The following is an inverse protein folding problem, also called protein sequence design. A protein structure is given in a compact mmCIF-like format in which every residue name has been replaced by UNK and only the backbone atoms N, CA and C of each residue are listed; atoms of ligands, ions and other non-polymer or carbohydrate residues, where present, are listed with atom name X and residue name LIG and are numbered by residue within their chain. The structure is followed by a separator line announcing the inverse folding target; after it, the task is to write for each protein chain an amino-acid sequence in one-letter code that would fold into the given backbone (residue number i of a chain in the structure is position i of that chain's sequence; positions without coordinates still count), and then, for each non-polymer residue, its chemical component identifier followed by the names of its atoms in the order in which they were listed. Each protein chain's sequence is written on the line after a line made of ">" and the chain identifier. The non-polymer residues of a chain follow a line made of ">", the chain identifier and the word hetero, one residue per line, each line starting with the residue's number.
data_IF_320772913231
#
_entry.id   IF_320772913231
#
_cell.length_a   1.000
_cell.length_b   1.000
_cell.length_c   1.000
_cell.angle_alpha   90.00
_cell.angle_beta   90.00
_cell.angle_gamma   90.00
#
_symmetry.space_group_name_H-M   'P 1'
#
loop_
_entity.id
_entity.type
_entity.pdbx_description
1 polymer ?
#
# COMPACT_ATOMS: atom_id res chain seq x y z
N UNK A 1 23.13 -42.17 13.54
CA UNK A 1 22.87 -42.51 12.31
C UNK A 1 21.69 -41.47 11.85
N UNK A 2 20.99 -40.94 12.71
CA UNK A 2 20.09 -39.83 12.01
C UNK A 2 20.51 -38.88 11.30
N UNK A 3 21.87 -38.29 11.73
CA UNK A 3 22.28 -36.87 11.36
C UNK A 3 23.37 -36.78 9.70
N UNK A 4 23.40 -38.29 9.29
CA UNK A 4 23.54 -38.05 8.32
C UNK A 4 22.57 -38.11 6.69
N UNK A 5 21.46 -38.59 7.55
CA UNK A 5 20.18 -38.79 6.61
C UNK A 5 19.91 -37.10 6.19
N UNK A 6 19.68 -36.29 7.39
CA UNK A 6 19.44 -34.60 7.33
C UNK A 6 20.01 -34.16 6.19
N UNK A 7 21.62 -34.32 6.18
CA UNK A 7 22.63 -33.83 5.31
C UNK A 7 22.13 -34.24 4.00
N UNK A 8 22.33 -35.31 3.43
CA UNK A 8 21.71 -35.67 2.26
C UNK A 8 20.45 -35.69 1.50
N UNK A 9 19.61 -35.09 2.17
CA UNK A 9 18.23 -33.96 1.86
C UNK A 9 18.05 -33.08 1.29
N UNK A 10 19.14 -31.98 2.38
CA UNK A 10 19.77 -30.95 1.72
C UNK A 10 20.62 -30.45 0.88
N UNK A 11 21.38 -31.47 0.45
CA UNK A 11 22.16 -31.73 -0.57
C UNK A 11 21.18 -31.87 -1.80
N UNK A 12 20.43 -32.92 -1.39
CA UNK A 12 19.16 -32.94 -2.94
C UNK A 12 18.38 -31.55 -2.99
N UNK A 13 17.80 -30.71 -1.88
CA UNK A 13 17.24 -29.85 -2.25
C UNK A 13 18.28 -28.51 -2.98
N UNK A 14 18.95 -28.31 -2.90
CA UNK A 14 20.29 -27.60 -3.39
C UNK A 14 20.29 -27.59 -5.10
N UNK A 15 19.88 -28.74 -5.60
CA UNK A 15 20.21 -29.67 -6.35
C UNK A 15 19.07 -28.72 -7.67
N UNK A 16 17.20 -29.07 -7.03
CA UNK A 16 16.07 -28.50 -7.85
C UNK A 16 16.33 -27.10 -7.79
N UNK A 17 16.70 -26.51 -6.98
CA UNK A 17 16.22 -25.05 -7.09
C UNK A 17 17.25 -24.46 -8.51
N UNK A 18 18.10 -25.23 -8.74
CA UNK A 18 18.99 -24.91 -9.46
C UNK A 18 18.36 -25.18 -11.47
N UNK A 19 17.60 -26.19 -10.99
CA UNK A 19 16.28 -26.66 -12.17
C UNK A 19 15.05 -25.30 -12.71
N UNK A 20 14.70 -25.09 -12.02
CA UNK A 20 13.30 -24.62 -11.53
C UNK A 20 13.60 -23.01 -12.42
N UNK A 21 14.90 -22.49 -11.58
CA UNK A 21 15.67 -20.79 -12.19
C UNK A 21 15.60 -20.94 -13.95
N UNK A 22 16.25 -21.93 -14.57
CA UNK A 22 16.60 -22.19 -15.56
C UNK A 22 15.47 -22.23 -16.11
N UNK A 23 13.97 -23.03 -16.24
CA UNK A 23 12.50 -23.14 -16.88
C UNK A 23 12.13 -21.92 -17.01
N UNK A 24 11.93 -21.23 -15.68
CA UNK A 24 11.35 -20.03 -15.93
C UNK A 24 11.21 -19.22 -17.63
N UNK A 25 13.30 -18.51 -17.23
CA UNK A 25 13.72 -18.10 -18.45
C UNK A 25 13.45 -18.03 -19.64
N UNK A 26 13.35 -19.41 -19.77
CA UNK A 26 13.34 -20.00 -21.31
C UNK A 26 11.50 -19.67 -21.60
N UNK A 27 10.59 -19.79 -20.97
CA UNK A 27 9.42 -19.70 -21.20
C UNK A 27 9.02 -18.15 -21.75
N UNK A 28 9.42 -17.06 -20.35
CA UNK A 28 9.22 -16.11 -20.92
C UNK A 28 9.80 -15.17 -21.80
N UNK A 29 10.98 -15.69 -22.62
CA UNK A 29 11.13 -15.66 -24.13
C UNK A 29 10.72 -16.24 -25.27
N UNK A 30 10.14 -17.15 -25.10
CA UNK A 30 9.27 -17.56 -25.95
C UNK A 30 8.04 -17.02 -26.57
N UNK A 31 7.66 -16.32 -25.22
CA UNK A 31 6.43 -15.43 -24.68
C UNK A 31 6.38 -14.65 -25.85
N UNK A 32 7.57 -13.49 -25.04
CA UNK A 32 8.00 -12.29 -25.51
C UNK A 32 8.12 -12.44 -27.44
N UNK A 33 8.40 -13.46 -28.14
CA UNK A 33 8.98 -13.73 -29.37
C UNK A 33 7.60 -14.00 -29.93
N UNK A 34 6.58 -14.65 -29.35
CA UNK A 34 5.59 -15.03 -29.92
C UNK A 34 4.70 -13.31 -30.24
N UNK A 35 4.48 -12.73 -29.06
CA UNK A 35 4.10 -11.73 -28.96
C UNK A 35 4.24 -10.60 -30.19
N UNK A 36 5.06 -10.06 -31.07
CA UNK A 36 5.69 -9.75 -31.61
C UNK A 36 5.52 -9.98 -32.84
N UNK A 37 4.99 -10.62 -33.39
CA UNK A 37 4.45 -11.93 -34.89
C UNK A 37 3.26 -11.61 -35.26
N UNK A 38 2.09 -11.12 -34.16
CA UNK A 38 0.80 -11.21 -34.53
C UNK A 38 0.08 -10.20 -33.90
N UNK A 39 -0.60 -8.96 -34.91
CA UNK A 39 -1.69 -8.32 -34.39
C UNK A 39 -1.40 -6.70 -33.50
N UNK A 40 -1.66 -5.58 -34.02
CA UNK A 40 -2.96 -5.24 -35.10
C UNK A 40 -2.54 -3.90 -35.49
N UNK A 41 -2.45 -4.09 -36.91
CA UNK A 41 -2.92 -2.86 -37.72
C UNK A 41 -4.36 -2.38 -37.38
N UNK A 42 -4.45 -1.10 -36.96
CA UNK A 42 -6.20 -0.06 -36.92
C UNK A 42 -5.40 1.57 -37.50
N UNK A 43 -6.36 1.46 -38.51
CA UNK A 43 -5.73 2.72 -39.34
C UNK A 43 -6.58 3.77 -38.43
N UNK A 44 -5.51 5.07 -39.06
CA UNK A 44 -5.46 6.22 -38.08
C UNK A 44 -6.64 7.48 -37.97
N UNK A 45 -6.30 8.40 -37.27
CA UNK A 45 -7.42 9.54 -37.03
C UNK A 45 -6.36 10.57 -36.94
N UNK A 46 -7.30 11.38 -37.93
CA UNK A 46 -6.26 12.87 -38.00
C UNK A 46 -5.77 13.70 -37.02
N UNK A 47 -4.85 14.06 -36.27
CA UNK A 47 -4.66 14.84 -35.10
C UNK A 47 -4.58 16.41 -35.56
N UNK A 48 -5.58 17.41 -35.54
CA UNK A 48 -5.90 18.66 -35.62
C UNK A 48 -5.61 19.86 -34.66
N UNK A 49 -4.58 19.83 -34.32
CA UNK A 49 -3.96 21.31 -32.85
C UNK A 49 -3.77 22.66 -33.86
N UNK A 50 -4.58 24.13 -33.79
CA UNK A 50 -4.81 24.46 -32.17
C UNK A 50 -5.83 25.41 -32.52
N UNK A 51 -6.39 26.51 -31.39
CA UNK A 51 -5.86 26.97 -30.44
C UNK A 51 -6.67 27.33 -29.46
N UNK A 52 -7.23 27.62 -28.40
CA UNK A 52 -7.77 28.52 -27.41
C UNK A 52 -7.33 28.72 -26.31
N UNK A 53 -6.61 29.61 -25.78
CA UNK A 53 -6.28 30.38 -24.59
C UNK A 53 -7.65 31.18 -23.74
N UNK A 54 -7.71 30.52 -22.60
CA UNK A 54 -8.41 31.23 -21.74
C UNK A 54 -8.10 30.69 -20.52
N UNK A 55 -7.47 31.89 -19.80
CA UNK A 55 -7.13 31.58 -18.30
C UNK A 55 -8.45 31.71 -17.29
N UNK A 56 -8.86 30.68 -16.85
CA UNK A 56 -10.22 31.13 -15.59
C UNK A 56 -9.24 30.07 -14.26
N UNK A 57 -9.32 30.86 -13.41
CA UNK A 57 -9.01 30.48 -12.19
C UNK A 57 -9.58 29.61 -11.49
N UNK A 58 -9.46 28.10 -11.45
CA UNK A 58 -10.20 27.17 -10.42
C UNK A 58 -9.14 26.71 -9.25
N UNK A 59 -9.91 27.00 -8.44
CA UNK A 59 -9.68 26.29 -6.85
C UNK A 59 -8.98 24.91 -7.24
N UNK A 60 -7.76 24.52 -6.48
CA UNK A 60 -6.93 23.08 -7.16
C UNK A 60 -7.93 22.52 -6.17
N UNK A 61 -9.32 22.06 -5.96
CA UNK A 61 -9.86 20.80 -5.37
C UNK A 61 -9.65 19.47 -6.64
N UNK A 62 -8.15 18.53 -6.16
CA UNK A 62 -8.15 17.60 -6.82
C UNK A 62 -9.33 16.54 -6.36
N UNK A 63 -10.16 16.83 -7.33
CA UNK A 63 -11.31 15.50 -7.38
C UNK A 63 -10.63 13.84 -7.24
N UNK A 64 -10.42 13.23 -6.08
CA UNK A 64 -9.74 12.12 -6.29
C UNK A 64 -10.62 11.17 -7.04
N UNK A 65 -10.42 11.05 -8.30
CA UNK A 65 -10.56 10.17 -9.04
C UNK A 65 -11.12 8.67 -9.36
N UNK A 66 -10.52 8.31 -7.73
CA UNK A 66 -10.62 6.67 -7.26
C UNK A 66 -12.00 6.15 -6.71
N UNK A 67 -12.71 5.56 -7.93
CA UNK A 67 -14.17 4.97 -7.40
C UNK A 67 -14.11 3.86 -6.27
N UNK A 68 -13.27 4.23 -5.17
CA UNK A 68 -13.81 2.87 -4.68
C UNK A 68 -12.84 2.71 -3.79
N UNK A 69 -12.77 1.68 -2.89
CA UNK A 69 -11.78 1.21 -1.70
C UNK A 69 -11.02 0.06 -2.78
N UNK A 70 -9.46 0.08 -2.80
CA UNK A 70 -8.93 -0.65 -3.70
C UNK A 70 -8.21 -1.71 -2.75
N UNK A 71 -7.74 -1.80 -2.02
CA UNK A 71 -6.96 -2.48 -0.60
C UNK A 71 -7.80 -3.75 -0.56
N UNK A 72 -7.15 -4.92 -0.31
CA UNK A 72 -7.42 -5.89 0.27
C UNK A 72 -8.38 -6.14 1.57
N UNK A 73 -9.44 -6.39 2.07
CA UNK A 73 -10.18 -6.76 2.82
C UNK A 73 -9.84 -7.45 3.30
N UNK A 74 -9.33 -8.30 4.84
CA UNK A 74 -9.52 -7.47 5.74
C UNK A 74 -7.94 -6.52 6.32
N UNK A 75 -7.42 -6.44 5.37
CA UNK A 75 -6.26 -5.72 6.02
C UNK A 75 -6.12 -4.02 6.53
N UNK A 76 -5.26 -4.06 7.01
CA UNK A 76 -5.39 -2.56 7.78
C UNK A 76 -5.60 -1.72 6.92
N UNK A 77 -4.44 -1.54 5.67
CA UNK A 77 -4.75 -0.81 4.67
C UNK A 77 -6.10 -0.73 4.33
N UNK A 78 -7.28 -1.34 4.35
CA UNK A 78 -8.36 -0.97 3.60
C UNK A 78 -9.47 -0.82 4.73
N UNK A 79 -9.23 -0.82 5.97
CA UNK A 79 -9.81 -0.10 7.11
C UNK A 79 -9.46 1.33 7.23
N UNK A 80 -8.13 1.24 7.27
CA UNK A 80 -7.83 3.25 6.73
C UNK A 80 -8.17 3.87 6.18
N UNK A 81 -8.19 2.88 4.45
CA UNK A 81 -8.64 3.85 3.35
C UNK A 81 -10.43 3.98 3.54
N UNK A 82 -11.01 2.98 3.98
CA UNK A 82 -12.40 2.95 3.89
C UNK A 82 -12.69 4.29 5.18
N UNK A 83 -12.23 4.04 6.16
CA UNK A 83 -12.65 4.98 7.26
C UNK A 83 -11.89 6.61 7.14
N UNK A 84 -11.05 6.83 6.14
CA UNK A 84 -10.39 7.35 5.58
C UNK A 84 -11.69 8.51 4.88
N UNK A 85 -12.04 7.55 3.55
CA UNK A 85 -13.10 8.10 2.86
C UNK A 85 -14.23 8.14 3.53
N UNK A 86 -15.12 7.52 4.32
CA UNK A 86 -16.17 8.21 5.36
C UNK A 86 -15.93 9.51 6.12
N UNK A 87 -14.89 9.49 6.30
CA UNK A 87 -14.58 11.45 7.05
C UNK A 87 -14.27 12.02 6.03
N UNK A 88 -13.63 12.15 5.12
CA UNK A 88 -13.06 12.97 4.11
C UNK A 88 -13.84 12.90 2.61
N UNK A 89 -14.05 11.83 2.36
CA UNK A 89 -15.07 12.28 0.96
C UNK A 89 -13.82 11.65 0.35
N UNK A 90 -12.53 11.07 0.75
CA UNK A 90 -11.63 10.52 -0.66
C UNK A 90 -10.73 9.52 -0.12
N UNK A 91 -10.56 8.37 -1.15
CA UNK A 91 -9.86 7.77 -1.26
C UNK A 91 -8.31 7.95 -1.30
N UNK A 92 -7.38 7.02 -0.34
CA UNK A 92 -5.78 7.16 -0.54
C UNK A 92 -5.40 6.63 -1.75
N UNK A 93 -4.56 7.52 -2.56
CA UNK A 93 -4.26 7.21 -4.05
C UNK A 93 -3.11 6.70 -4.49
N UNK A 94 -1.98 6.43 -3.27
CA UNK A 94 -1.32 5.21 -3.81
C UNK A 94 -2.11 3.80 -4.20
N UNK A 95 -1.71 3.20 -5.25
CA UNK A 95 -1.69 1.84 -5.78
C UNK A 95 -0.19 0.79 -5.06
N UNK A 96 0.38 1.12 -5.91
CA UNK A 96 1.36 0.03 -5.76
C UNK A 96 2.67 1.19 -4.71
N UNK A 97 3.05 -0.20 -3.69
CA UNK A 97 4.35 0.20 -2.83
C UNK A 97 3.50 0.61 -1.85
N UNK A 98 2.47 -0.09 -1.41
CA UNK A 98 1.06 0.34 -0.59
C UNK A 98 1.36 -0.58 0.58
N UNK A 99 1.88 -1.69 1.26
CA UNK A 99 1.86 -1.80 2.16
C UNK A 99 2.35 -0.84 3.22
N UNK A 100 1.82 -0.88 4.93
CA UNK A 100 1.21 -0.06 5.75
C UNK A 100 2.78 0.86 5.89
N UNK A 101 4.00 0.19 5.70
CA UNK A 101 5.31 0.81 6.43
C UNK A 101 5.35 2.03 5.38
N UNK A 102 5.05 1.61 4.03
CA UNK A 102 5.16 2.33 3.28
C UNK A 102 4.57 3.69 2.79
N UNK A 103 3.40 3.94 3.69
CA UNK A 103 2.60 5.02 3.42
C UNK A 103 3.25 5.87 3.39
N UNK A 104 3.67 6.11 4.72
CA UNK A 104 4.59 7.59 5.22
C UNK A 104 5.09 8.19 3.65
N UNK A 105 6.06 7.20 3.30
CA UNK A 105 6.34 7.42 1.83
C UNK A 105 6.21 7.76 0.55
N UNK A 106 4.80 7.21 0.23
CA UNK A 106 3.72 7.60 -0.47
C UNK A 106 2.88 8.64 -0.11
N UNK A 107 2.64 9.45 1.17
CA UNK A 107 2.23 10.31 1.20
C UNK A 107 2.79 11.57 0.72
N UNK A 108 4.35 11.52 1.05
CA UNK A 108 5.23 12.79 0.49
C UNK A 108 4.90 12.49 -1.00
N UNK A 109 4.95 11.74 -1.58
CA UNK A 109 5.14 11.22 -2.67
C UNK A 109 3.60 11.71 -3.74
N UNK A 110 2.50 11.95 -2.87
CA UNK A 110 1.32 12.19 -3.21
C UNK A 110 0.94 13.80 -2.73
N UNK A 111 2.12 14.51 -2.02
CA UNK A 111 1.93 16.07 -1.56
C UNK A 111 1.19 15.71 -0.07
N UNK A 112 1.00 14.84 0.52
CA UNK A 112 -0.12 14.23 1.70
C UNK A 112 0.83 15.19 2.48
N UNK A 113 0.08 15.67 3.68
CA UNK A 113 1.26 16.28 5.25
C UNK A 113 1.09 15.16 6.20
N UNK A 114 2.50 15.17 6.29
CA UNK A 114 2.87 14.19 7.23
C UNK A 114 3.39 14.92 8.33
N UNK A 115 3.05 14.44 9.68
CA UNK A 115 3.02 15.13 11.33
C UNK A 115 3.79 13.83 12.03
N UNK A 116 3.97 14.40 13.34
CA UNK A 116 4.64 13.66 14.34
C UNK A 116 3.62 13.69 15.26
N UNK A 117 2.51 14.46 15.25
CA UNK A 117 1.07 14.90 15.90
C UNK A 117 0.50 14.60 15.91
N UNK A 118 -0.54 13.48 16.70
CA UNK A 118 -1.75 13.06 16.37
C UNK A 118 -3.08 13.92 15.71
N UNK A 119 -4.32 13.83 14.92
CA UNK A 119 -5.46 14.58 15.15
C UNK A 119 -6.34 13.74 14.99
N UNK A 120 -7.88 13.91 15.24
CA UNK A 120 -8.81 13.12 14.86
C UNK A 120 -9.14 12.92 13.27
N UNK A 121 -9.38 11.72 13.04
CA UNK A 121 -9.50 11.70 11.34
C UNK A 121 -8.34 11.11 10.39
N UNK A 122 -6.76 11.47 11.19
CA UNK A 122 -5.70 11.26 10.23
C UNK A 122 -5.53 9.86 10.07
N UNK A 123 -4.77 9.16 9.42
CA UNK A 123 -4.20 7.99 8.88
C UNK A 123 -3.14 8.15 10.21
N UNK A 124 -2.57 7.08 11.04
CA UNK A 124 -1.59 6.57 11.30
C UNK A 124 -0.99 5.61 10.52
N UNK A 125 0.37 5.44 10.60
CA UNK A 125 1.69 4.58 10.22
C UNK A 125 2.32 4.39 11.34
N UNK A 126 2.56 2.93 11.63
CA UNK A 126 3.46 2.28 12.58
C UNK A 126 4.17 1.64 11.55
N UNK A 127 5.74 1.79 11.37
CA UNK A 127 6.75 1.54 11.14
C UNK A 127 6.96 -0.30 11.44
N UNK A 128 7.70 -0.91 11.06
CA UNK A 128 8.02 -2.36 11.63
C UNK A 128 8.16 -2.33 12.65
N UNK A 129 7.94 -3.61 12.97
CA UNK A 129 8.28 -4.14 14.96
C UNK A 129 8.13 -2.64 15.86
N UNK A 130 7.28 -1.41 15.16
CA UNK A 130 6.93 -0.18 15.89
C UNK A 130 5.72 -0.89 17.05
N UNK A 131 5.06 -0.60 18.08
CA UNK A 131 4.02 -0.76 19.31
C UNK A 131 3.26 -1.79 18.92
N UNK A 132 3.88 -3.02 18.78
CA UNK A 132 3.68 -4.26 18.14
C UNK A 132 2.89 -4.99 16.63
N UNK A 133 3.50 -3.34 16.00
CA UNK A 133 3.11 -3.82 13.90
C UNK A 133 4.37 -4.91 13.55
N UNK A 134 4.08 -5.79 13.15
CA UNK A 134 4.58 -6.97 12.49
C UNK A 134 5.50 -6.25 11.21
N UNK A 135 6.02 -7.42 10.39
CA UNK A 135 7.53 -6.50 9.00
C UNK A 135 6.48 -5.99 8.14
N UNK A 136 5.12 -5.99 7.78
CA UNK A 136 4.71 -5.36 7.14
C UNK A 136 4.22 -3.22 7.36
N UNK A 137 4.45 -3.14 8.62
CA UNK A 137 4.13 -2.00 9.65
C UNK A 137 2.71 -2.26 9.84
N UNK A 138 2.25 -1.25 10.52
CA UNK A 138 0.92 -0.98 10.61
C UNK A 138 -0.25 0.50 10.00
N UNK A 139 -1.42 0.14 9.83
CA UNK A 139 -2.41 1.53 9.29
C UNK A 139 -3.35 1.54 9.97
N UNK A 140 -3.86 2.86 11.03
CA UNK A 140 -5.42 2.89 11.56
C UNK A 140 -5.27 3.88 11.02
N UNK A 141 -6.97 4.78 11.63
CA UNK A 141 -7.41 6.14 11.76
C UNK A 141 -7.81 6.08 13.41
N UNK A 142 -6.72 7.62 13.27
CA UNK A 142 -6.99 8.37 14.63
C UNK A 142 -8.53 8.93 14.96
N UNK A 143 -9.32 7.94 16.30
CA UNK A 143 -10.23 8.11 16.75
C UNK A 143 -10.56 9.26 17.69
N UNK A 144 -9.46 9.03 18.67
CA UNK A 144 -9.09 9.98 19.88
C UNK A 144 -8.02 10.15 19.67
N UNK A 145 -7.42 11.45 20.21
CA UNK A 145 -6.24 12.24 20.80
C UNK A 145 -6.14 12.11 22.11
N UNK A 146 -5.69 11.98 23.20
CA UNK A 146 -5.50 11.48 24.73
C UNK A 146 -4.50 12.40 25.07
N UNK A 147 -4.51 12.79 26.57
CA UNK A 147 -3.22 13.61 27.12
C UNK A 147 -1.58 12.85 27.17
N UNK A 148 -0.96 13.35 27.44
CA UNK A 148 0.49 12.58 27.55
C UNK A 148 1.35 11.63 25.99
N UNK A 149 0.61 12.03 25.10
CA UNK A 149 0.96 11.89 23.76
C UNK A 149 0.41 10.38 23.50
N UNK A 150 -0.82 9.95 24.00
CA UNK A 150 -1.50 9.06 23.70
C UNK A 150 -2.22 9.04 22.68
N UNK A 151 -2.94 8.11 22.19
CA UNK A 151 -4.35 8.53 20.81
C UNK A 151 -4.80 6.81 21.00
N UNK A 152 -6.16 6.87 20.24
CA UNK A 152 -6.82 5.52 20.54
C UNK A 152 -6.95 5.42 18.56
N UNK A 153 -6.67 4.92 17.86
CA UNK A 153 -7.23 4.29 16.54
C UNK A 153 -7.71 3.25 16.42
N UNK A 154 -8.52 2.88 15.28
CA UNK A 154 -9.69 1.84 14.64
C UNK A 154 -8.36 1.48 13.43
N UNK A 155 -8.52 -0.07 13.43
CA UNK A 155 -7.52 -0.73 12.56
C UNK A 155 -8.58 -2.10 12.62
N UNK A 156 -8.78 -2.43 11.26
CA UNK A 156 -8.76 -3.94 10.75
C UNK A 156 -7.06 -4.84 11.31
N UNK A 157 -7.09 -6.12 11.10
CA UNK A 157 -6.08 -6.82 11.12
C UNK A 157 -5.37 -6.59 12.47
N UNK A 158 -5.76 -6.32 13.15
CA UNK A 158 -5.16 -6.22 14.82
C UNK A 158 -5.44 -6.95 15.86
N UNK A 159 -4.50 -7.34 16.77
CA UNK A 159 -4.92 -8.65 17.74
C UNK A 159 -5.76 -9.51 17.38
N UNK A 160 -6.82 -10.69 18.08
CA UNK A 160 -7.38 -11.57 17.65
C UNK A 160 -8.00 -11.80 16.50
N UNK A 161 -8.56 -10.98 16.47
CA UNK A 161 -9.98 -10.90 14.70
C UNK A 161 -9.22 -9.99 13.97
N UNK A 162 -8.79 -10.61 12.61
CA UNK A 162 -8.69 -9.95 11.71
C UNK A 162 -9.41 -9.40 11.08
N UNK A 163 -10.51 -9.59 11.18
CA UNK A 163 -11.85 -9.39 10.13
C UNK A 163 -12.71 -8.30 11.38
N UNK A 164 -12.30 -7.69 12.10
CA UNK A 164 -13.08 -6.98 13.02
C UNK A 164 -12.68 -5.70 12.85
N UNK A 165 -13.03 -4.31 13.05
CA UNK A 165 -12.81 -3.31 13.80
C UNK A 165 -12.05 -3.03 14.77
N UNK A 166 -11.18 -3.37 15.59
CA UNK A 166 -10.60 -2.98 17.10
C UNK A 166 -10.34 -1.49 17.33
N UNK A 167 -10.55 -1.02 18.50
CA UNK A 167 -9.47 0.23 18.54
C UNK A 167 -9.15 0.21 20.02
N UNK A 168 -7.25 0.60 19.50
CA UNK A 168 -6.16 0.22 20.11
C UNK A 168 -5.76 1.33 20.56
N UNK A 169 -4.95 1.69 22.04
CA UNK A 169 -4.36 2.75 22.14
C UNK A 169 -2.95 2.48 21.69
N UNK A 170 -2.38 3.99 21.26
CA UNK A 170 -1.12 3.93 20.94
C UNK A 170 -0.20 4.92 21.03
N UNK A 171 0.88 5.17 21.60
CA UNK A 171 1.60 6.55 21.37
C UNK A 171 2.53 7.31 20.60
N UNK A 172 2.94 7.99 20.73
CA UNK A 172 3.73 9.24 19.69
C UNK A 172 4.59 8.84 20.13
N UNK A 173 5.61 8.62 19.06
CA UNK A 173 7.03 8.31 18.68
C UNK A 173 7.97 7.90 17.66
N UNK A 174 9.14 7.36 17.93
CA UNK A 174 10.24 7.14 16.47
C UNK A 174 9.43 6.04 15.95
N UNK A 175 9.14 5.47 14.36
CA UNK A 175 8.18 5.30 13.89
C UNK A 175 7.07 5.45 13.75
N UNK A 176 6.41 6.38 14.34
CA UNK A 176 4.62 6.77 14.18
C UNK A 176 4.72 8.01 13.80
N UNK A 177 3.84 7.58 12.43
CA UNK A 177 3.66 9.32 12.11
C UNK A 177 2.21 9.48 11.44
N UNK A 178 1.82 10.77 11.00
CA UNK A 178 0.19 11.15 10.79
C UNK A 178 0.42 11.39 9.56
N UNK A 179 -1.08 10.27 9.00
CA UNK A 179 -0.66 11.11 7.11
C UNK A 179 -2.41 12.02 6.93
N UNK A 180 -2.60 13.06 5.94
CA UNK A 180 -3.67 13.88 6.14
C UNK A 180 -3.23 14.46 4.34
N UNK A 181 -4.48 14.67 3.61
CA UNK A 181 -4.38 15.54 2.61
C UNK A 181 -3.72 17.04 3.08
#
# INVERSE_FOLDING_TARGET
>A
MQSQQQAWNFFQQLGTAKRLVKGCVAVILVVLFLGMIFGLHAPGAHAQASSASTAQSTSHTSISLYTGNQFPWPACTWWANQRYHQLHGIYVPWRTQSNAWQWTARAYNFHWRVSRTPAVGWIMDLQPWVQGAYGLGHVGVVERVLSGGYFIASSTSWGRYPTQVTYWRFHVGNGVTFLHQ
#
